data_IF_519435490017
#
_entry.id   IF_519435490017
#
_cell.length_a   1.000
_cell.length_b   1.000
_cell.length_c   1.000
_cell.angle_alpha   90.00
_cell.angle_beta   90.00
_cell.angle_gamma   90.00
#
_symmetry.space_group_name_H-M   'P 1'
#
loop_
_entity.id
_entity.type
_entity.pdbx_description
1 polymer ?
#
# COMPACT_ATOMS: atom_id res chain seq x y z
N UNK A 1 29.07 13.58 23.72
CA UNK A 1 27.54 14.06 23.47
C UNK A 1 27.89 13.87 22.22
N UNK A 2 28.43 14.38 21.02
CA UNK A 2 28.61 13.89 19.76
C UNK A 2 28.21 12.89 19.17
N UNK A 3 28.87 11.65 19.79
CA UNK A 3 28.38 10.33 18.78
C UNK A 3 27.20 9.64 19.49
N UNK A 4 26.40 10.12 20.65
CA UNK A 4 25.32 9.59 20.93
C UNK A 4 24.18 10.17 19.87
N UNK A 5 24.55 11.83 19.57
CA UNK A 5 23.22 12.16 18.28
C UNK A 5 23.68 11.61 17.44
N UNK A 6 24.78 11.00 16.63
CA UNK A 6 24.97 10.60 15.56
C UNK A 6 24.09 9.07 15.13
N UNK A 7 24.51 8.08 16.77
CA UNK A 7 23.82 7.45 16.68
C UNK A 7 22.10 7.42 16.44
N UNK A 8 21.66 8.38 17.19
CA UNK A 8 20.20 9.08 16.78
C UNK A 8 19.90 9.23 15.49
N UNK A 9 20.62 10.02 15.08
CA UNK A 9 20.15 10.71 13.73
C UNK A 9 20.55 9.43 12.53
N UNK A 10 21.09 8.28 12.74
CA UNK A 10 21.26 7.31 12.09
C UNK A 10 19.77 6.06 12.33
N UNK A 11 19.59 6.46 13.40
CA UNK A 11 17.91 5.32 14.04
C UNK A 11 16.79 5.77 13.11
N UNK A 12 17.21 7.51 13.44
CA UNK A 12 15.71 7.87 12.62
C UNK A 12 15.56 7.84 11.26
N UNK A 13 17.58 7.97 10.85
CA UNK A 13 17.11 7.97 8.93
C UNK A 13 16.43 6.24 8.61
N UNK A 14 17.01 5.60 9.43
CA UNK A 14 16.93 3.76 9.13
C UNK A 14 14.90 3.93 9.13
N UNK A 15 14.90 4.60 10.20
CA UNK A 15 13.35 4.60 10.54
C UNK A 15 12.19 4.91 9.96
N UNK A 16 12.92 6.41 9.17
CA UNK A 16 11.90 7.28 7.78
C UNK A 16 12.04 6.16 6.79
N UNK A 17 12.97 5.29 6.50
CA UNK A 17 13.35 4.45 5.02
C UNK A 17 12.34 2.93 5.13
N UNK A 18 12.15 2.60 6.29
CA UNK A 18 11.46 1.05 6.71
C UNK A 18 9.67 2.23 6.56
N UNK A 19 9.22 3.36 7.24
CA UNK A 19 7.87 3.67 6.90
C UNK A 19 8.24 4.24 5.29
N UNK A 20 8.71 4.27 4.52
CA UNK A 20 8.44 5.13 3.04
C UNK A 20 8.43 3.34 2.48
N UNK A 21 9.23 2.85 2.57
CA UNK A 21 8.81 1.33 2.11
C UNK A 21 7.58 0.81 2.35
N UNK A 22 6.99 0.81 3.57
CA UNK A 22 5.53 -0.03 3.83
C UNK A 22 5.03 0.78 3.64
N UNK A 23 4.82 2.24 3.34
CA UNK A 23 3.90 2.93 2.65
C UNK A 23 3.46 2.96 1.09
N UNK A 24 5.26 3.05 0.36
CA UNK A 24 5.10 2.42 -1.02
C UNK A 24 4.62 0.84 -0.97
N UNK A 25 4.49 -0.16 -0.27
CA UNK A 25 4.20 -1.05 -0.56
C UNK A 25 2.78 -1.41 -0.18
N UNK A 26 1.68 -0.50 0.54
CA UNK A 26 0.75 -0.66 1.29
C UNK A 26 0.01 0.68 -0.08
N UNK A 27 0.46 1.38 -0.58
CA UNK A 27 0.02 2.11 -2.02
C UNK A 27 -0.11 1.16 -3.28
N UNK A 28 0.88 0.38 -3.48
CA UNK A 28 1.12 -0.79 -4.24
C UNK A 28 -0.23 -1.88 -3.86
N UNK A 29 -0.25 -1.93 -2.93
CA UNK A 29 -1.58 -2.82 -2.65
C UNK A 29 -2.77 -2.46 -3.26
N UNK A 30 -2.62 -1.14 -2.23
CA UNK A 30 -4.25 -0.42 -2.86
C UNK A 30 -5.03 0.15 -3.95
N UNK A 31 -3.24 -0.16 -4.85
CA UNK A 31 -3.33 0.53 -6.17
C UNK A 31 -4.28 -1.20 -7.06
N UNK A 32 -3.60 -2.47 -6.47
CA UNK A 32 -3.78 -3.90 -7.15
C UNK A 32 -5.03 -3.65 -6.76
N UNK A 33 -6.20 -3.56 -5.39
CA UNK A 33 -7.27 -3.93 -5.30
C UNK A 33 -8.06 -2.88 -5.29
N UNK A 34 -9.79 -2.86 -5.84
CA UNK A 34 -10.82 -2.49 -6.03
C UNK A 34 -11.70 -3.13 -5.08
N UNK A 35 -12.63 -2.45 -4.48
CA UNK A 35 -13.93 -2.84 -3.55
C UNK A 35 -14.90 -2.48 -4.97
N UNK A 36 -16.35 -3.61 -4.93
CA UNK A 36 -17.45 -3.57 -5.91
C UNK A 36 -18.24 -3.01 -4.67
N UNK A 37 -18.67 -2.16 -5.25
CA UNK A 37 -19.54 -0.56 -4.70
C UNK A 37 -21.00 -1.39 -4.36
N UNK A 38 -21.23 -2.74 -5.07
CA UNK A 38 -22.63 -3.16 -4.89
C UNK A 38 -22.39 -4.49 -4.01
N UNK A 39 -21.37 -4.92 -3.60
CA UNK A 39 -21.25 -6.20 -2.60
C UNK A 39 -19.83 -5.89 -1.69
N UNK A 40 -19.48 -4.94 -1.45
CA UNK A 40 -17.80 -4.53 -1.39
C UNK A 40 -16.82 -5.48 -1.02
N UNK A 41 -16.83 -6.39 -2.22
CA UNK A 41 -15.83 -7.52 -2.90
C UNK A 41 -14.53 -6.92 -2.55
N UNK A 42 -13.55 -6.94 -2.35
CA UNK A 42 -11.64 -6.85 -2.47
C UNK A 42 -11.26 -7.45 -3.65
N UNK A 43 -11.54 -7.19 -4.88
CA UNK A 43 -11.43 -7.45 -5.98
C UNK A 43 -9.85 -7.01 -6.42
N UNK A 44 -9.08 -8.15 -6.99
CA UNK A 44 -7.51 -7.47 -7.62
C UNK A 44 -7.18 -6.69 -9.24
N UNK A 45 -7.62 -5.88 -9.19
CA UNK A 45 -7.27 -4.86 -9.80
C UNK A 45 -6.24 -5.59 -10.92
N UNK A 46 -6.39 -6.20 -12.44
CA UNK A 46 -5.85 -6.75 -13.11
C UNK A 46 -5.31 -5.93 -14.29
N UNK A 47 -4.51 -6.13 -15.47
CA UNK A 47 -4.36 -4.91 -16.50
C UNK A 47 -5.88 -4.97 -17.30
N UNK A 48 -6.80 -5.44 -17.25
CA UNK A 48 -8.36 -5.12 -17.59
C UNK A 48 -9.02 -4.55 -16.67
N UNK A 49 -10.20 -3.96 -17.09
CA UNK A 49 -11.30 -3.30 -16.56
C UNK A 49 -11.62 -4.52 -15.02
N UNK A 50 -11.54 -3.83 -14.17
CA UNK A 50 -11.96 -4.76 -13.15
C UNK A 50 -13.29 -5.05 -12.92
N UNK A 51 -13.48 -6.65 -13.02
CA UNK A 51 -15.00 -7.41 -12.58
C UNK A 51 -15.59 -8.15 -11.68
N UNK A 52 -16.54 -7.38 -11.25
CA UNK A 52 -17.34 -8.84 -10.14
C UNK A 52 -18.05 -9.56 -10.62
N UNK A 53 -17.30 -10.92 -10.38
CA UNK A 53 -18.03 -12.09 -10.26
C UNK A 53 -19.29 -12.67 -9.66
N UNK A 54 -19.55 -11.53 -8.89
CA UNK A 54 -20.71 -11.79 -7.52
C UNK A 54 -21.41 -10.62 -8.24
N UNK A 55 -21.94 -9.42 -9.09
CA UNK A 55 -22.58 -8.73 -9.43
C UNK A 55 -22.45 -8.71 -11.11
N UNK A 56 -22.22 -9.47 -11.83
CA UNK A 56 -21.89 -9.40 -12.76
C UNK A 56 -21.18 -8.00 -13.82
N UNK A 57 -20.73 -7.56 -13.03
CA UNK A 57 -20.35 -5.54 -13.28
C UNK A 57 -19.28 -5.22 -13.86
N UNK A 58 -18.97 -4.70 -14.70
CA UNK A 58 -17.43 -4.04 -14.62
C UNK A 58 -17.21 -2.42 -14.55
N UNK A 59 -16.15 -2.42 -13.97
CA UNK A 59 -16.24 -0.98 -13.55
C UNK A 59 -14.54 -0.71 -13.58
#
# INVERSE_FOLDING_TARGET
>A
MMLFFSIILIGVVISLRVIALNMIHRQEIEAKYVYCSKCNRKIRKGGSAPYCSKCNLFF
#
